data_IF_918572300792
#
_entry.id   IF_918572300792
#
_cell.length_a   1.000
_cell.length_b   1.000
_cell.length_c   1.000
_cell.angle_alpha   90.00
_cell.angle_beta   90.00
_cell.angle_gamma   90.00
#
_symmetry.space_group_name_H-M   'P 1'
#
loop_
_entity.id
_entity.type
_entity.pdbx_description
1 polymer ?
#
# COMPACT_ATOMS: atom_id res chain seq x y z
N UNK A 1 -32.14 0.13 -8.38
CA UNK A 1 -31.35 1.05 -7.21
C UNK A 1 -32.41 2.35 -7.05
N UNK A 2 -32.26 2.19 -5.39
CA UNK A 2 -33.10 3.64 -4.75
C UNK A 2 -32.06 4.81 -4.90
N UNK A 3 -32.21 6.14 -5.09
CA UNK A 3 -31.39 6.72 -4.83
C UNK A 3 -30.59 6.79 -3.84
N UNK A 4 -30.99 6.43 -2.57
CA UNK A 4 -30.40 6.20 -1.06
C UNK A 4 -28.82 5.00 -1.53
N UNK A 5 -29.34 4.74 -2.47
CA UNK A 5 -28.13 2.94 -2.68
C UNK A 5 -27.17 3.81 -3.78
N UNK A 6 -27.39 4.78 -4.40
CA UNK A 6 -26.65 5.60 -5.57
C UNK A 6 -25.45 6.27 -4.63
N UNK A 7 -26.65 6.59 -3.45
CA UNK A 7 -25.67 8.51 -2.82
C UNK A 7 -24.47 7.04 -1.87
N UNK A 8 -24.56 5.87 -1.69
CA UNK A 8 -23.55 5.13 -0.95
C UNK A 8 -22.31 4.91 -1.47
N UNK A 9 -22.22 5.25 -3.01
CA UNK A 9 -21.22 4.68 -4.02
C UNK A 9 -20.17 5.17 -3.62
N UNK A 10 -19.12 5.13 -2.98
CA UNK A 10 -17.81 5.48 -2.74
C UNK A 10 -16.78 6.05 -4.47
N UNK A 11 -16.53 7.02 -4.48
CA UNK A 11 -15.70 7.07 -6.11
C UNK A 11 -14.40 7.25 -4.91
N UNK A 12 -13.85 5.85 -5.81
CA UNK A 12 -12.21 5.51 -5.29
C UNK A 12 -11.15 6.59 -6.27
N UNK A 13 -11.45 7.50 -7.57
CA UNK A 13 -10.62 8.67 -8.03
C UNK A 13 -9.96 9.45 -6.91
N UNK A 14 -8.74 8.86 -6.93
CA UNK A 14 -7.26 9.24 -6.12
C UNK A 14 -7.73 9.39 -5.05
N UNK A 15 -7.91 7.78 -4.58
CA UNK A 15 -8.38 7.06 -3.29
C UNK A 15 -7.11 7.44 -2.74
N UNK A 16 -5.96 7.83 -2.71
CA UNK A 16 -4.40 7.74 -2.18
C UNK A 16 -4.39 9.59 -2.78
N UNK A 17 -4.44 10.41 -1.54
CA UNK A 17 -4.32 11.87 -2.21
C UNK A 17 -2.63 12.21 -2.57
N UNK A 18 -3.44 13.22 -4.26
CA UNK A 18 -2.28 13.18 -4.59
C UNK A 18 -1.43 14.16 -3.93
N UNK A 19 -1.48 14.82 -3.67
CA UNK A 19 -0.82 16.19 -2.57
C UNK A 19 0.20 15.14 -1.42
N UNK A 20 -0.58 14.63 -0.68
CA UNK A 20 0.23 13.47 0.68
C UNK A 20 1.47 12.55 0.00
N UNK A 21 1.08 11.91 -1.57
CA UNK A 21 2.00 11.33 -1.82
C UNK A 21 3.29 12.31 -2.76
N UNK A 22 3.12 13.25 -3.15
CA UNK A 22 3.92 14.29 -3.22
C UNK A 22 5.13 14.65 -2.50
N UNK A 23 4.18 14.93 -1.13
CA UNK A 23 4.48 15.09 0.61
C UNK A 23 5.95 13.99 0.96
N UNK A 24 4.90 12.94 1.00
CA UNK A 24 6.20 11.95 0.99
C UNK A 24 7.15 11.12 0.51
N UNK A 25 7.04 11.46 -0.59
CA UNK A 25 8.08 11.77 -1.69
C UNK A 25 9.08 12.50 -1.69
N UNK A 26 8.62 13.59 -1.14
CA UNK A 26 9.67 15.11 -0.63
C UNK A 26 10.48 14.91 0.83
N UNK A 27 9.76 14.50 1.25
CA UNK A 27 10.16 14.02 2.77
C UNK A 27 10.93 12.84 2.76
N UNK A 28 11.01 11.73 1.97
CA UNK A 28 11.57 10.55 1.81
C UNK A 28 12.92 11.15 1.28
N UNK A 29 12.96 11.83 0.46
CA UNK A 29 14.35 12.15 -0.88
C UNK A 29 14.98 13.19 -0.03
N UNK A 30 14.43 13.95 1.50
CA UNK A 30 15.11 14.87 2.10
C UNK A 30 15.84 13.96 3.04
N UNK A 31 15.38 13.26 3.42
CA UNK A 31 15.66 11.83 4.37
C UNK A 31 16.99 11.13 3.75
N UNK A 32 16.70 10.95 2.71
CA UNK A 32 17.55 9.77 1.88
C UNK A 32 17.29 8.29 2.36
N UNK A 33 15.76 8.50 2.38
CA UNK A 33 14.79 6.68 2.63
C UNK A 33 14.61 6.30 1.09
N UNK A 34 14.58 5.76 0.40
CA UNK A 34 14.09 5.14 -0.50
C UNK A 34 12.69 4.88 -0.70
N UNK A 35 12.19 5.57 -1.39
CA UNK A 35 10.64 5.16 -1.74
C UNK A 35 10.12 4.83 -3.32
N UNK A 36 9.58 4.21 -3.77
CA UNK A 36 8.56 3.69 -5.36
C UNK A 36 7.26 4.27 -4.69
N UNK A 37 6.64 4.86 -5.48
CA UNK A 37 5.50 4.69 -5.93
C UNK A 37 4.21 3.67 -6.69
N UNK A 38 3.03 2.64 -6.38
CA UNK A 38 3.21 1.82 -7.59
C UNK A 38 1.24 1.71 -6.81
N UNK A 39 1.06 0.64 -7.97
CA UNK A 39 -0.08 -0.09 -7.40
C UNK A 39 -0.50 -0.99 -6.85
N UNK A 40 -0.97 -0.79 -5.46
CA UNK A 40 -0.83 -1.54 -4.35
C UNK A 40 -2.52 -2.58 -5.45
N UNK A 41 -2.13 -3.95 -5.10
CA UNK A 41 -3.53 -4.88 -4.80
C UNK A 41 -3.47 -5.61 -4.02
N UNK A 42 -4.93 -5.22 -3.19
CA UNK A 42 -5.45 -5.55 -1.57
C UNK A 42 -6.05 -7.11 -2.23
N UNK A 43 -5.63 -8.11 -1.58
CA UNK A 43 -6.96 -9.70 -1.23
C UNK A 43 -6.74 -9.65 -0.13
N UNK A 44 -7.86 -11.11 0.12
CA UNK A 44 -8.77 -11.85 1.39
C UNK A 44 -7.61 -12.26 2.37
N UNK A 45 -6.71 -12.89 1.80
CA UNK A 45 -5.84 -13.90 2.41
C UNK A 45 -6.70 -14.94 2.94
N UNK A 46 -6.73 -15.86 3.96
CA UNK A 46 -4.91 -15.82 4.12
C UNK A 46 -3.74 -16.29 3.91
N UNK A 47 -4.33 -17.16 3.42
CA UNK A 47 -2.82 -17.91 1.88
C UNK A 47 -2.09 -16.84 1.23
N UNK A 48 -0.62 -17.06 0.80
CA UNK A 48 0.05 -16.39 0.03
C UNK A 48 -0.65 -16.60 -1.24
N UNK A 49 -0.29 -15.34 -2.72
CA UNK A 49 -0.67 -16.04 -3.80
C UNK A 49 0.45 -17.03 -4.26
N UNK A 50 -0.45 -17.89 -5.12
CA UNK A 50 0.13 -18.76 -6.33
C UNK A 50 1.04 -18.14 -7.57
N UNK A 51 2.40 -18.31 -8.00
CA UNK A 51 3.05 -17.98 -8.68
C UNK A 51 1.95 -17.55 -10.06
N UNK A 52 0.69 -18.02 -10.10
CA UNK A 52 -0.14 -17.79 -11.52
C UNK A 52 -0.95 -16.62 -11.16
N UNK A 53 -1.65 -16.38 -9.91
CA UNK A 53 -2.48 -15.38 -9.45
C UNK A 53 -1.06 -13.41 -10.20
N UNK A 54 -0.19 -14.01 -9.21
CA UNK A 54 1.35 -13.16 -8.91
C UNK A 54 1.14 -12.55 -10.96
N UNK A 55 1.51 -13.68 -11.59
CA UNK A 55 1.70 -13.49 -13.15
C UNK A 55 0.15 -12.74 -13.46
N UNK A 56 -1.15 -13.26 -13.38
CA UNK A 56 -2.61 -12.71 -13.73
C UNK A 56 -1.69 -10.56 -13.19
N UNK A 57 -1.90 -10.94 -11.60
CA UNK A 57 -1.50 -9.46 -11.04
C UNK A 57 -1.17 -8.30 -11.35
N UNK A 58 0.42 -9.36 -12.38
CA UNK A 58 1.10 -7.91 -12.46
C UNK A 58 0.56 -7.35 -14.06
N UNK A 59 0.05 -8.35 -14.69
CA UNK A 59 -0.53 -8.18 -16.15
C UNK A 59 -1.70 -7.09 -16.03
N UNK A 60 -2.24 -6.87 -14.99
CA UNK A 60 -3.13 -6.11 -14.61
C UNK A 60 -2.88 -4.79 -13.93
N UNK A 61 -1.61 -5.01 -13.74
CA UNK A 61 -0.77 -3.45 -13.63
C UNK A 61 -0.32 -3.36 -12.25
N UNK A 62 -0.83 -4.43 -11.20
CA UNK A 62 -0.37 -4.24 -9.76
C UNK A 62 1.12 -4.58 -9.52
N UNK A 63 1.90 -3.61 -8.30
CA UNK A 63 3.18 -3.25 -8.23
C UNK A 63 3.13 -4.17 -7.13
N UNK A 64 2.57 -4.16 -6.56
CA UNK A 64 2.70 -4.76 -4.70
C UNK A 64 1.39 -5.77 -4.59
N UNK A 65 1.32 -6.71 -3.69
CA UNK A 65 -0.22 -7.48 -3.29
C UNK A 65 0.52 -7.60 -1.73
N UNK A 66 -1.10 -7.50 -1.23
CA UNK A 66 -1.20 -7.51 0.20
C UNK A 66 -2.35 -8.02 0.72
N UNK A 67 -2.89 -8.25 2.47
CA UNK A 67 -3.83 -8.58 2.54
C UNK A 67 -4.95 -7.51 3.37
N UNK A 68 -4.36 -6.39 3.34
CA UNK A 68 -4.74 -4.96 4.61
C UNK A 68 -5.29 -3.89 3.09
N UNK A 69 -5.24 -2.56 4.23
CA UNK A 69 -5.61 -1.50 3.56
C UNK A 69 -7.27 -1.28 2.79
N UNK A 70 -7.14 -1.88 2.04
CA UNK A 70 -8.51 -1.76 1.06
C UNK A 70 -9.98 -1.11 1.59
N UNK A 71 -10.01 -1.64 2.81
CA UNK A 71 -11.66 -1.79 3.34
C UNK A 71 -11.44 -0.09 4.26
N UNK A 72 -9.67 -0.18 5.25
CA UNK A 72 -9.84 0.93 5.23
C UNK A 72 -10.01 2.51 4.43
N UNK A 73 -9.33 2.10 3.46
CA UNK A 73 -9.55 3.54 2.01
C UNK A 73 -10.79 3.47 1.94
N UNK A 74 -11.64 2.62 1.31
CA UNK A 74 -12.83 2.83 1.40
C UNK A 74 -13.80 3.28 2.10
N UNK A 75 -13.69 3.01 3.97
CA UNK A 75 -13.98 3.75 5.06
C UNK A 75 -13.81 4.98 5.04
N UNK A 76 -12.29 5.57 5.00
CA UNK A 76 -11.96 6.59 4.89
C UNK A 76 -12.41 7.67 3.88
N UNK A 77 -12.55 6.96 2.68
CA UNK A 77 -13.12 7.52 1.53
C UNK A 77 -14.51 8.69 1.72
N UNK A 78 -15.29 7.50 2.26
CA UNK A 78 -16.69 7.30 2.60
C UNK A 78 -16.87 8.57 3.39
N UNK A 79 -16.13 8.69 4.28
CA UNK A 79 -16.09 10.00 5.68
C UNK A 79 -15.30 11.33 4.90
N UNK A 80 -15.31 11.08 3.86
CA UNK A 80 -14.63 12.12 2.93
C UNK A 80 -12.59 12.75 3.84
N UNK A 81 -12.42 11.91 3.89
CA UNK A 81 -10.64 11.86 4.48
C UNK A 81 -9.73 11.77 3.11
N UNK A 82 -8.65 12.50 3.52
CA UNK A 82 -7.54 12.53 2.88
C UNK A 82 -6.69 10.88 2.92
N UNK A 83 -6.07 10.30 2.40
CA UNK A 83 -5.41 8.91 3.06
C UNK A 83 -4.02 8.79 1.87
N UNK A 84 -3.02 8.98 2.46
CA UNK A 84 -1.76 8.18 2.32
C UNK A 84 -1.87 6.94 2.83
N UNK A 85 -1.51 6.15 1.81
CA UNK A 85 -0.57 4.19 1.60
C UNK A 85 0.95 4.71 2.01
N UNK A 86 1.22 4.60 2.71
CA UNK A 86 2.77 3.48 3.18
C UNK A 86 2.48 2.25 2.86
N UNK A 87 3.33 1.27 2.35
CA UNK A 87 3.61 0.05 2.81
C UNK A 87 5.17 -0.40 2.71
N UNK A 88 5.66 -0.72 3.32
CA UNK A 88 6.74 -2.12 3.37
C UNK A 88 6.64 -2.82 2.94
N UNK A 89 7.40 -3.08 1.92
CA UNK A 89 8.02 -4.00 1.06
C UNK A 89 8.69 -5.27 1.69
N UNK A 90 8.08 -6.56 2.20
CA UNK A 90 9.09 -6.98 3.15
C UNK A 90 9.64 -8.32 1.74
N UNK A 91 9.31 -8.69 1.16
CA UNK A 91 9.79 -9.97 0.26
C UNK A 91 9.40 -9.66 -1.42
N UNK A 92 9.31 -10.51 -1.86
CA UNK A 92 9.82 -10.61 -3.55
C UNK A 92 8.07 -11.76 -3.30
N UNK A 93 7.32 -11.26 -4.69
CA UNK A 93 5.97 -12.18 -4.69
C UNK A 93 6.54 -13.93 -5.12
N UNK A 94 5.26 -14.48 -4.93
CA UNK A 94 5.81 -15.97 -4.73
C UNK A 94 6.29 -16.35 -6.08
N UNK A 95 7.06 -16.68 -6.61
CA UNK A 95 7.67 -17.39 -7.63
C UNK A 95 8.13 -16.56 -8.86
N UNK A 96 8.35 -15.04 -8.36
CA UNK A 96 8.96 -14.05 -8.70
C UNK A 96 10.55 -14.35 -7.95
N UNK A 97 11.33 -14.40 -9.35
CA UNK A 97 12.68 -14.99 -9.45
C UNK A 97 12.99 -15.81 -8.42
N UNK A 98 12.36 -16.88 -8.46
CA UNK A 98 12.44 -18.37 -7.35
C UNK A 98 11.82 -17.87 -6.11
N UNK A 99 11.24 -17.01 -5.63
CA UNK A 99 11.05 -16.05 -4.36
C UNK A 99 9.67 -17.14 -3.70
N UNK A 100 9.70 -17.83 -2.45
CA UNK A 100 8.67 -18.02 -1.50
C UNK A 100 8.54 -17.85 -0.12
N UNK A 101 7.75 -16.89 -0.46
CA UNK A 101 7.73 -15.86 0.80
C UNK A 101 7.23 -16.54 2.09
N UNK A 102 7.76 -15.71 3.46
CA UNK A 102 7.19 -16.47 4.44
C UNK A 102 6.81 -15.11 5.51
N UNK A 103 5.99 -15.71 6.99
CA UNK A 103 6.15 -14.61 7.82
C UNK A 103 7.15 -14.35 8.68
N UNK A 104 8.00 -15.22 8.23
CA UNK A 104 9.10 -14.92 9.59
C UNK A 104 10.06 -13.41 8.50
N UNK A 105 10.06 -13.91 7.06
CA UNK A 105 10.42 -12.51 6.40
C UNK A 105 10.31 -11.29 6.64
N UNK A 106 8.85 -11.65 6.67
CA UNK A 106 8.25 -10.52 6.80
C UNK A 106 8.01 -9.70 8.48
N UNK A 107 8.40 -10.54 9.65
CA UNK A 107 9.17 -9.68 10.58
C UNK A 107 10.17 -9.43 10.81
N UNK A 108 11.09 -9.72 10.08
CA UNK A 108 12.53 -9.59 10.13
C UNK A 108 12.85 -8.47 9.41
N UNK A 109 11.97 -8.30 7.95
CA UNK A 109 12.14 -7.05 7.14
C UNK A 109 11.64 -5.95 8.00
N UNK A 110 10.18 -5.76 8.58
CA UNK A 110 9.88 -5.01 9.74
C UNK A 110 10.70 -4.65 10.53
N UNK A 111 11.28 -5.62 11.32
CA UNK A 111 12.06 -5.01 12.46
C UNK A 111 13.67 -4.22 11.79
N UNK A 112 14.41 -5.07 10.93
CA UNK A 112 14.90 -4.13 10.17
C UNK A 112 15.14 -2.54 9.43
N UNK A 113 13.71 -2.14 9.16
CA UNK A 113 13.21 -0.94 8.59
C UNK A 113 12.18 -0.28 8.80
N UNK A 114 12.47 -0.48 10.77
CA UNK A 114 11.37 0.35 11.78
C UNK A 114 11.93 1.82 11.75
N UNK A 115 12.81 1.68 11.82
CA UNK A 115 13.71 3.23 11.97
C UNK A 115 13.86 4.31 11.08
N UNK A 116 14.01 3.83 9.63
CA UNK A 116 13.58 4.25 8.22
C UNK A 116 11.82 4.75 8.27
N UNK A 117 11.19 3.56 8.50
CA UNK A 117 9.42 3.56 8.33
C UNK A 117 9.38 4.69 9.31
N UNK A 118 9.53 4.90 10.90
CA UNK A 118 8.98 6.15 11.81
C UNK A 118 9.89 7.52 11.43
N UNK A 119 11.36 7.72 10.88
CA UNK A 119 11.51 8.91 10.99
C UNK A 119 10.91 9.27 9.66
N UNK A 120 10.22 8.52 8.56
CA UNK A 120 9.43 8.82 7.34
C UNK A 120 8.02 9.49 7.95
N UNK A 121 7.42 8.90 9.15
CA UNK A 121 6.36 8.94 9.36
C UNK A 121 5.89 10.48 10.10
N UNK A 122 7.59 10.42 10.89
CA UNK A 122 7.85 11.47 11.59
C UNK A 122 7.83 13.01 10.78
N UNK A 123 8.57 13.10 9.74
CA UNK A 123 9.01 13.77 8.73
C UNK A 123 8.12 14.36 8.26
N UNK A 124 7.32 13.57 7.41
CA UNK A 124 5.94 13.57 6.56
C UNK A 124 4.62 14.31 7.80
N UNK A 125 4.36 14.12 9.15
CA UNK A 125 3.19 14.40 10.02
C UNK A 125 4.32 16.27 10.52
N UNK A 126 5.16 16.40 10.40
CA UNK A 126 6.14 17.63 10.45
C UNK A 126 5.86 18.81 9.28
N UNK A 127 5.75 18.42 8.33
CA UNK A 127 5.84 18.68 7.41
C UNK A 127 4.31 18.72 6.68
N UNK A 128 2.76 18.69 7.17
CA UNK A 128 1.46 19.08 7.07
C UNK A 128 1.36 20.12 7.81
#
# INVERSE_FOLDING_TARGET
MSKQQVDNLVSMLDAYDPSLRQLARQTAEALAIPVQEGVYLGLLGPSFETPAEIRMFRAWGADTVAMSVCEEVIAARHVGLRVLGISLVSNMACGVEGASPSDEEVHEVAQTREADFCRLLEGILQAM
#
